data_IF_402198463090
#
_entry.id   IF_402198463090
#
_cell.length_a   1.000
_cell.length_b   1.000
_cell.length_c   1.000
_cell.angle_alpha   90.00
_cell.angle_beta   90.00
_cell.angle_gamma   90.00
#
_symmetry.space_group_name_H-M   'P 1'
#
loop_
_entity.id
_entity.type
_entity.pdbx_description
1 polymer ?
#
# COMPACT_ATOMS: atom_id res chain seq x y z
N UNK A 1 16.23 -7.55 -10.52
CA UNK A 1 16.51 -6.17 -9.92
C UNK A 1 15.69 -5.85 -8.71
N UNK A 2 14.36 -5.44 -9.07
CA UNK A 2 13.14 -5.38 -7.60
C UNK A 2 13.07 -6.23 -6.62
N UNK A 3 12.96 -7.52 -6.87
CA UNK A 3 12.84 -8.65 -5.78
C UNK A 3 14.25 -8.41 -5.28
N UNK A 4 15.28 -8.43 -5.82
CA UNK A 4 16.66 -8.59 -5.47
C UNK A 4 17.14 -7.72 -4.19
N UNK A 5 16.60 -6.09 -4.67
CA UNK A 5 17.11 -5.03 -4.01
C UNK A 5 15.82 -4.80 -2.47
N UNK A 6 14.92 -5.76 -2.71
CA UNK A 6 13.79 -6.39 -1.84
C UNK A 6 14.45 -7.05 -0.98
N UNK A 7 15.00 -8.44 -0.89
CA UNK A 7 15.39 -9.39 -0.32
C UNK A 7 16.43 -8.74 0.35
N UNK A 8 17.21 -7.66 -0.15
CA UNK A 8 18.44 -7.02 0.94
C UNK A 8 18.08 -6.31 1.76
N UNK A 9 16.65 -5.85 1.35
CA UNK A 9 15.93 -4.31 2.28
C UNK A 9 15.37 -5.35 3.30
N UNK A 10 14.53 -6.06 2.82
CA UNK A 10 13.56 -6.87 4.59
C UNK A 10 14.61 -7.57 5.28
N UNK A 11 15.93 -7.80 5.10
CA UNK A 11 17.00 -7.74 6.58
C UNK A 11 17.26 -7.33 7.01
N UNK A 12 17.24 -5.77 6.93
CA UNK A 12 18.12 -4.28 7.11
C UNK A 12 16.76 -3.68 7.94
N UNK A 13 17.31 -2.92 9.25
CA UNK A 13 16.83 -1.65 9.59
C UNK A 13 17.43 -0.98 8.67
N UNK A 14 16.37 0.42 8.77
CA UNK A 14 17.18 1.46 8.07
C UNK A 14 17.60 2.91 9.15
N UNK A 15 18.51 3.78 9.21
CA UNK A 15 18.58 5.15 10.34
C UNK A 15 18.93 6.04 9.33
N UNK A 16 18.35 6.81 9.65
CA UNK A 16 18.78 8.05 8.28
C UNK A 16 20.42 8.49 8.77
N UNK A 17 20.86 8.52 7.26
CA UNK A 17 21.83 8.86 7.57
C UNK A 17 22.26 10.35 6.79
N UNK A 18 21.66 10.68 5.94
CA UNK A 18 21.58 11.41 5.13
C UNK A 18 20.22 12.70 5.19
N UNK A 19 20.72 14.02 5.18
CA UNK A 19 19.33 15.06 5.04
C UNK A 19 18.03 14.49 3.88
N UNK A 20 19.20 13.94 2.46
CA UNK A 20 18.24 13.98 1.73
C UNK A 20 17.66 12.10 1.80
N UNK A 21 17.83 11.46 2.78
CA UNK A 21 17.59 10.30 3.13
C UNK A 21 16.13 10.75 3.73
N UNK A 22 15.38 11.52 4.28
CA UNK A 22 14.00 12.38 4.53
C UNK A 22 13.54 13.15 3.60
N UNK A 23 14.53 13.07 2.35
CA UNK A 23 13.38 13.55 1.63
C UNK A 23 13.17 13.31 0.11
N UNK A 24 14.36 12.31 -0.29
CA UNK A 24 14.54 11.29 -1.07
C UNK A 24 14.12 9.84 -1.19
N UNK A 25 13.28 9.57 -0.31
CA UNK A 25 12.99 8.07 -0.11
C UNK A 25 11.18 7.48 -1.30
N UNK A 26 11.94 8.52 -2.60
CA UNK A 26 11.88 7.53 -3.68
C UNK A 26 12.10 6.04 -3.82
N UNK A 27 13.05 5.65 -3.26
CA UNK A 27 13.33 4.38 -3.62
C UNK A 27 11.52 3.41 -2.69
N UNK A 28 11.49 3.31 -2.14
CA UNK A 28 10.80 2.90 -1.25
C UNK A 28 9.43 2.80 -1.63
N UNK A 29 8.52 4.17 -2.69
CA UNK A 29 7.63 4.39 -3.27
C UNK A 29 7.89 4.39 -4.34
N UNK A 30 9.11 4.47 -5.28
CA UNK A 30 8.92 4.11 -6.47
C UNK A 30 8.83 2.39 -6.54
N UNK A 31 9.32 1.51 -5.65
CA UNK A 31 9.08 0.26 -5.42
C UNK A 31 7.94 0.19 -5.20
N UNK A 32 7.20 0.91 -4.26
CA UNK A 32 5.94 0.19 -4.08
C UNK A 32 4.84 0.52 -5.63
N UNK A 33 5.08 2.01 -5.94
CA UNK A 33 4.73 2.07 -7.52
C UNK A 33 4.73 0.79 -8.46
N UNK A 34 6.42 0.50 -8.74
CA UNK A 34 6.41 -0.05 -9.29
C UNK A 34 5.74 -1.36 -9.40
N UNK A 35 5.53 -1.95 -8.08
CA UNK A 35 5.12 -3.12 -7.32
C UNK A 35 3.53 -3.23 -7.88
N UNK A 36 3.10 -2.00 -7.86
CA UNK A 36 1.21 -1.75 -8.01
C UNK A 36 1.57 -1.73 -10.05
N UNK A 37 2.44 -1.23 -10.31
CA UNK A 37 2.40 -1.02 -12.13
C UNK A 37 2.81 -2.48 -12.35
N UNK A 38 3.47 -3.71 -11.61
CA UNK A 38 3.77 -5.03 -12.18
C UNK A 38 2.86 -5.44 -11.74
N UNK A 39 1.50 -5.24 -11.11
CA UNK A 39 0.08 -5.77 -10.68
C UNK A 39 0.68 -7.12 -9.72
N UNK A 40 1.91 -6.97 -9.13
CA UNK A 40 2.03 -8.28 -8.26
C UNK A 40 2.23 -7.66 -7.00
N UNK A 41 0.95 -9.00 -6.57
CA UNK A 41 0.12 -8.40 -4.94
C UNK A 41 1.28 -9.10 -4.15
N UNK A 42 2.31 -10.34 -4.42
CA UNK A 42 2.94 -10.73 -3.52
C UNK A 42 3.70 -9.92 -2.78
N UNK A 43 4.67 -9.14 -3.69
CA UNK A 43 5.61 -8.31 -3.87
C UNK A 43 5.24 -7.69 -3.18
N UNK A 44 3.86 -6.51 -2.91
CA UNK A 44 3.31 -5.65 -2.67
C UNK A 44 3.38 -5.96 -1.31
N UNK A 45 2.68 -6.93 -0.48
CA UNK A 45 2.77 -7.91 0.66
C UNK A 45 4.25 -7.98 1.52
N UNK A 46 4.88 -8.23 0.69
CA UNK A 46 6.84 -8.06 1.28
C UNK A 46 6.93 -6.99 1.09
N UNK A 47 6.88 -5.87 0.34
CA UNK A 47 7.38 -4.37 0.81
C UNK A 47 6.20 -3.86 1.97
N UNK A 48 5.04 -4.14 2.19
CA UNK A 48 4.92 -3.57 3.39
C UNK A 48 5.31 -4.18 4.38
N UNK A 49 5.52 -5.49 4.65
CA UNK A 49 6.31 -5.67 6.02
C UNK A 49 7.29 -5.60 5.95
N UNK A 50 7.83 -5.09 5.19
CA UNK A 50 9.67 -4.29 5.05
C UNK A 50 9.37 -2.86 5.75
N UNK A 51 7.94 -2.23 5.84
CA UNK A 51 7.72 -1.23 6.17
C UNK A 51 7.00 -0.90 7.26
N UNK A 52 6.25 -2.10 8.00
CA UNK A 52 6.36 -1.79 9.55
C UNK A 52 7.60 -2.36 9.87
N UNK A 53 8.58 -3.30 9.78
CA UNK A 53 9.65 -3.42 10.04
C UNK A 53 10.65 -2.13 11.05
N UNK A 54 10.80 -2.17 11.74
CA UNK A 54 12.05 -1.01 12.49
C UNK A 54 11.23 0.20 12.53
N UNK A 55 10.04 0.59 12.02
CA UNK A 55 9.06 2.15 11.84
C UNK A 55 9.85 2.47 10.31
N UNK A 56 9.85 1.72 9.69
CA UNK A 56 10.22 2.19 8.42
C UNK A 56 9.56 3.28 7.51
N UNK A 57 8.22 2.81 7.80
CA UNK A 57 7.47 4.06 7.14
C UNK A 57 7.21 5.83 7.95
N UNK A 58 8.05 5.62 9.26
CA UNK A 58 8.36 7.26 9.93
C UNK A 58 9.62 7.89 8.64
N UNK A 59 10.24 7.17 7.80
CA UNK A 59 11.16 7.95 6.83
C UNK A 59 9.79 8.62 5.19
N UNK A 60 8.98 8.36 5.89
CA UNK A 60 7.81 9.21 4.79
C UNK A 60 7.38 10.18 5.52
N UNK A 61 7.33 10.85 4.84
CA UNK A 61 6.30 12.17 4.89
C UNK A 61 4.69 11.61 4.89
N UNK A 62 3.81 12.60 4.99
CA UNK A 62 2.70 12.38 5.09
C UNK A 62 1.68 11.96 3.68
N UNK A 63 2.28 13.14 2.93
CA UNK A 63 1.50 13.34 1.96
C UNK A 63 2.20 11.70 0.43
N UNK A 64 3.08 11.77 0.99
CA UNK A 64 3.97 10.11 0.27
C UNK A 64 3.43 8.94 0.88
N UNK A 65 3.27 8.75 1.89
CA UNK A 65 2.35 8.09 2.84
C UNK A 65 0.99 7.82 1.97
N UNK A 66 0.82 8.69 2.20
CA UNK A 66 -0.68 8.47 1.36
C UNK A 66 -1.10 7.85 0.05
N UNK A 67 0.05 8.42 -0.75
CA UNK A 67 0.40 7.93 -2.33
C UNK A 67 0.87 6.24 -1.89
N UNK A 68 1.64 5.91 -1.35
CA UNK A 68 2.02 4.78 -0.82
C UNK A 68 0.58 3.40 -0.50
N UNK A 69 0.15 4.30 0.28
CA UNK A 69 -1.40 3.20 0.57
C UNK A 69 -2.33 3.31 -0.29
N UNK A 70 -2.34 4.81 -0.88
CA UNK A 70 -3.42 4.83 -1.58
C UNK A 70 -2.91 3.47 -3.27
N UNK A 71 -1.89 3.53 -3.89
CA UNK A 71 -2.01 2.46 -4.94
C UNK A 71 -1.38 1.34 -4.29
N UNK A 72 -1.34 0.51 -2.85
CA UNK A 72 -1.48 -0.45 -2.47
C UNK A 72 -3.19 -0.75 -2.14
N UNK A 73 -3.63 0.01 -1.68
CA UNK A 73 -5.14 -0.29 -1.75
C UNK A 73 -5.56 -0.45 -3.28
N UNK A 74 -5.69 0.44 -4.27
CA UNK A 74 -6.16 -0.02 -5.56
C UNK A 74 -5.36 -1.07 -6.13
N UNK A 75 -4.48 -2.03 -5.47
CA UNK A 75 -3.82 -3.38 -6.62
C UNK A 75 -4.82 -4.20 -5.41
N UNK A 76 -4.83 -4.17 -3.91
CA UNK A 76 -5.76 -5.03 -3.28
C UNK A 76 -7.17 -5.17 -4.10
N UNK A 77 -7.94 -4.33 -3.99
CA UNK A 77 -9.13 -4.44 -4.80
C UNK A 77 -9.21 -5.07 -6.41
N UNK A 78 -7.91 -4.80 -7.43
CA UNK A 78 -7.22 -5.67 -8.56
C UNK A 78 -6.98 -6.74 -8.10
N UNK A 79 -6.82 -7.42 -6.97
CA UNK A 79 -5.58 -8.63 -6.96
C UNK A 79 -6.00 -9.64 -5.86
N UNK A 80 -6.55 -8.91 -5.13
CA UNK A 80 -7.60 -9.95 -3.92
C UNK A 80 -8.86 -10.27 -4.17
N UNK A 81 -8.78 -11.39 -3.09
CA UNK A 81 -10.77 -11.58 -2.46
C UNK A 81 -10.93 -10.20 -1.72
N UNK A 82 -12.47 -9.51 -2.77
CA UNK A 82 -13.21 -9.06 -1.43
C UNK A 82 -12.96 -8.73 -0.12
N UNK A 83 -13.13 -10.10 0.48
CA UNK A 83 -13.43 -10.27 1.86
C UNK A 83 -11.90 -9.96 2.69
N UNK A 84 -10.84 -10.15 2.17
CA UNK A 84 -9.96 -9.61 2.55
C UNK A 84 -9.70 -8.24 1.51
N UNK A 85 -9.90 -7.61 0.84
CA UNK A 85 -9.86 -6.06 0.82
C UNK A 85 -10.96 -5.68 2.06
N UNK A 86 -12.08 -6.04 2.38
CA UNK A 86 -12.58 -5.02 3.02
C UNK A 86 -12.21 -5.29 4.50
N UNK A 87 -11.63 -6.48 4.66
CA UNK A 87 -10.76 -6.43 6.07
C UNK A 87 -9.90 -5.42 6.10
N UNK A 88 -8.91 -4.76 5.28
CA UNK A 88 -7.86 -4.24 5.06
C UNK A 88 -8.37 -2.60 5.22
N UNK A 89 -9.31 -2.50 4.51
CA UNK A 89 -10.01 -1.32 4.56
C UNK A 89 -11.07 -1.01 5.58
N UNK A 90 -10.98 -1.95 6.60
CA UNK A 90 -11.46 -1.19 7.72
C UNK A 90 -10.30 -1.17 8.77
N UNK A 91 -9.50 -2.22 8.75
CA UNK A 91 -7.80 -1.90 9.56
C UNK A 91 -7.42 -0.89 9.47
N UNK A 92 -7.61 -0.21 7.66
CA UNK A 92 -6.54 1.01 6.81
C UNK A 92 -7.13 2.62 7.65
N UNK A 93 -8.71 2.14 7.27
CA UNK A 93 -9.51 3.31 7.27
C UNK A 93 -9.74 3.99 8.49
N UNK A 94 -10.18 5.13 9.06
CA UNK A 94 -9.00 6.24 8.76
C UNK A 94 -7.97 6.63 9.42
N UNK A 95 -7.36 5.87 9.74
CA UNK A 95 -5.84 6.19 10.60
C UNK A 95 -4.78 5.58 10.35
N UNK A 96 -4.96 5.24 8.89
CA UNK A 96 -3.60 4.90 8.15
C UNK A 96 -3.75 5.92 7.07
N UNK A 97 -4.36 5.84 6.54
CA UNK A 97 -4.99 6.32 5.09
C UNK A 97 -6.54 6.61 4.93
N UNK A 98 -6.92 7.94 4.49
CA UNK A 98 -8.17 8.19 3.73
C UNK A 98 -8.00 7.92 2.00
N UNK A 99 -9.51 7.41 1.72
CA UNK A 99 -9.46 6.89 0.51
C UNK A 99 -9.42 8.05 -0.16
N UNK A 100 -8.85 8.10 -1.48
CA UNK A 100 -9.52 9.03 -2.79
C UNK A 100 -10.32 8.48 -3.30
N UNK A 101 -10.94 9.92 -3.87
CA UNK A 101 -11.92 9.49 -5.29
C UNK A 101 -12.05 8.30 -5.98
N UNK A 102 -10.94 8.09 -6.48
CA UNK A 102 -10.68 6.75 -7.51
C UNK A 102 -10.25 5.24 -6.03
N UNK A 103 -9.73 5.25 -4.87
CA UNK A 103 -9.72 3.87 -4.25
C UNK A 103 -11.25 4.04 -3.95
N UNK A 104 -11.97 4.73 -4.13
CA UNK A 104 -13.46 4.29 -4.05
C UNK A 104 -14.07 3.78 -4.84
N UNK A 105 -13.71 4.71 -6.11
CA UNK A 105 -14.15 4.06 -7.54
C UNK A 105 -13.51 2.40 -7.46
N UNK A 106 -12.16 1.98 -7.12
CA UNK A 106 -11.93 0.80 -7.47
C UNK A 106 -12.36 -0.29 -6.30
N UNK A 107 -12.55 0.09 -4.78
CA UNK A 107 -13.28 -0.54 -3.82
C UNK A 107 -14.64 -1.03 -4.41
N UNK A 108 -15.54 0.05 -5.17
CA UNK A 108 -16.84 -0.29 -6.06
C UNK A 108 -16.90 -1.44 -6.42
N UNK A 109 -16.17 -1.00 -7.51
CA UNK A 109 -15.50 -2.27 -9.17
C UNK A 109 -15.40 -3.81 -8.71
N UNK A 110 -14.81 -3.81 -7.25
CA UNK A 110 -14.59 -4.95 -7.01
C UNK A 110 -15.66 -5.46 -5.94
N UNK A 111 -16.13 -4.72 -5.41
CA UNK A 111 -17.92 -5.10 -4.89
C UNK A 111 -18.71 -5.55 -5.61
N UNK A 112 -19.02 -4.84 -6.66
CA UNK A 112 -19.76 -5.32 -8.02
C UNK A 112 -19.00 -6.31 -8.58
N UNK A 113 -17.83 -6.96 -8.72
CA UNK A 113 -17.44 -8.06 -9.82
C UNK A 113 -17.62 -9.23 -8.87
N UNK A 114 -17.38 -9.21 -7.70
CA UNK A 114 -17.97 -10.16 -6.22
C UNK A 114 -19.13 -10.36 -6.11
N UNK A 115 -20.18 -9.73 -6.95
CA UNK A 115 -21.67 -9.85 -6.69
C UNK A 115 -22.13 -9.39 -4.60
N UNK A 116 -21.42 -8.22 -4.19
CA UNK A 116 -21.42 -7.97 -2.50
C UNK A 116 -21.69 -6.54 -2.60
N UNK A 117 -22.60 -6.00 -3.51
CA UNK A 117 -23.44 -4.90 -3.58
C UNK A 117 -23.87 -4.24 -2.47
N UNK A 118 -24.50 -5.65 -1.40
CA UNK A 118 -25.26 -4.98 0.11
C UNK A 118 -24.27 -4.56 0.76
N UNK A 119 -23.27 -4.76 0.73
CA UNK A 119 -22.41 -4.27 1.49
C UNK A 119 -21.78 -2.94 1.39
N UNK A 120 -22.23 -2.06 0.46
CA UNK A 120 -21.92 -0.77 0.19
C UNK A 120 -22.56 0.20 1.32
N UNK A 121 -23.38 0.03 1.79
CA UNK A 121 -23.81 1.13 2.97
C UNK A 121 -22.99 0.78 4.13
N UNK A 122 -21.91 0.24 4.53
CA UNK A 122 -20.72 0.31 5.62
C UNK A 122 -19.61 0.49 5.17
N UNK A 123 -19.30 0.98 3.79
CA UNK A 123 -18.48 1.76 3.05
C UNK A 123 -18.11 3.18 3.91
N UNK A 124 -19.55 3.37 3.59
CA UNK A 124 -19.73 4.92 4.72
C UNK A 124 -19.74 5.19 5.77
#
# INVERSE_FOLDING_TARGET
IITEVLEEVENRSFTPQDPDDGTDNLHFISMGVKCCDLKDIKLAYRLNKAMEKGENWKFLNMDRLNVYWSKFFSLLCMMEQIDVVLKWYKEMTPSIFYPSPRNLLDLLQALDAANHLEVIPSVW
#
